data_IF_853234356128
#
_entry.id   IF_853234356128
#
_cell.length_a   1.000
_cell.length_b   1.000
_cell.length_c   1.000
_cell.angle_alpha   90.00
_cell.angle_beta   90.00
_cell.angle_gamma   90.00
#
_symmetry.space_group_name_H-M   'P 1'
#
loop_
_entity.id
_entity.type
_entity.pdbx_description
1 polymer ?
#
# COMPACT_ATOMS: atom_id res chain seq x y z
N UNK A 1 9.14 -72.09 33.59
CA UNK A 1 10.43 -71.52 34.54
C UNK A 1 11.20 -71.62 33.18
N UNK A 2 11.54 -70.16 31.98
CA UNK A 2 12.70 -69.68 31.63
C UNK A 2 12.77 -68.79 30.51
N UNK A 3 12.10 -67.39 31.25
CA UNK A 3 12.60 -66.21 29.99
C UNK A 3 13.86 -66.12 29.83
N UNK A 4 14.04 -65.53 28.64
CA UNK A 4 14.57 -64.55 27.85
C UNK A 4 15.51 -65.03 26.48
N UNK A 5 14.70 -64.34 25.76
CA UNK A 5 15.20 -63.92 24.26
C UNK A 5 15.22 -63.23 23.95
N UNK A 6 13.54 -62.46 24.36
CA UNK A 6 12.82 -60.51 23.57
C UNK A 6 13.89 -59.47 24.10
N UNK A 7 13.87 -59.40 25.05
CA UNK A 7 14.54 -57.80 25.41
C UNK A 7 16.30 -57.34 25.44
N UNK A 8 16.92 -59.02 24.87
CA UNK A 8 18.13 -57.88 24.23
C UNK A 8 18.04 -57.36 22.63
N UNK A 9 17.31 -57.65 21.89
CA UNK A 9 16.86 -57.49 20.88
C UNK A 9 16.64 -56.08 20.17
N UNK A 10 15.78 -55.65 21.49
CA UNK A 10 15.08 -54.61 21.54
C UNK A 10 15.82 -53.13 21.78
N UNK A 11 16.91 -53.75 22.60
CA UNK A 11 17.80 -52.81 23.36
C UNK A 11 19.12 -52.28 22.08
N UNK A 12 19.03 -53.37 21.60
CA UNK A 12 20.61 -53.41 20.82
C UNK A 12 19.75 -52.52 19.60
N UNK A 13 18.53 -52.37 18.75
CA UNK A 13 18.41 -51.69 18.18
C UNK A 13 17.82 -50.22 18.47
N UNK A 14 17.75 -49.97 19.82
CA UNK A 14 17.37 -48.37 20.15
C UNK A 14 18.61 -48.01 20.75
N UNK A 15 19.81 -48.76 20.99
CA UNK A 15 21.29 -48.19 20.87
C UNK A 15 21.66 -47.67 19.40
N UNK A 16 21.23 -48.46 18.61
CA UNK A 16 22.04 -48.82 17.19
C UNK A 16 21.23 -47.14 16.37
N UNK A 17 19.74 -46.74 16.88
CA UNK A 17 19.43 -45.58 16.66
C UNK A 17 19.24 -44.51 17.29
N UNK A 18 20.13 -44.70 18.30
CA UNK A 18 20.78 -43.47 19.55
C UNK A 18 22.43 -43.37 18.96
N UNK A 19 23.09 -44.35 18.35
CA UNK A 19 24.16 -43.75 17.83
C UNK A 19 24.69 -43.78 16.10
N UNK A 20 23.53 -43.24 15.37
CA UNK A 20 23.41 -42.47 14.06
C UNK A 20 22.71 -41.15 14.14
N UNK A 21 22.72 -40.65 15.39
CA UNK A 21 22.08 -39.17 15.58
C UNK A 21 22.97 -38.76 16.65
N UNK A 22 24.53 -38.92 16.12
CA UNK A 22 26.00 -38.05 16.18
C UNK A 22 26.72 -38.14 15.46
N UNK A 23 26.50 -37.70 14.20
CA UNK A 23 27.57 -37.41 13.51
C UNK A 23 26.98 -35.47 12.93
N UNK A 24 27.14 -34.71 13.56
CA UNK A 24 27.27 -33.40 13.22
C UNK A 24 28.66 -33.12 12.81
N UNK A 25 28.59 -33.01 11.43
CA UNK A 25 29.96 -32.45 10.68
C UNK A 25 30.03 -31.44 11.32
N UNK A 26 30.65 -31.79 12.25
CA UNK A 26 31.58 -29.88 12.70
C UNK A 26 32.39 -29.16 11.48
N UNK A 27 31.59 -28.48 10.98
CA UNK A 27 31.65 -27.35 9.72
C UNK A 27 33.32 -26.59 10.59
N UNK A 28 34.02 -26.80 10.15
CA UNK A 28 35.22 -26.10 10.77
C UNK A 28 34.79 -24.73 10.37
N UNK A 29 34.99 -23.63 10.76
CA UNK A 29 35.21 -22.18 9.90
C UNK A 29 35.92 -22.20 9.12
N UNK A 30 35.43 -22.07 7.88
CA UNK A 30 36.29 -22.14 6.87
C UNK A 30 36.15 -20.61 6.62
N UNK A 31 37.19 -19.87 6.40
CA UNK A 31 37.81 -18.76 6.14
C UNK A 31 37.19 -18.48 4.69
N UNK A 32 36.20 -17.99 4.68
CA UNK A 32 35.28 -17.14 2.99
C UNK A 32 36.60 -16.35 2.74
N UNK A 33 37.78 -16.26 2.43
CA UNK A 33 38.47 -15.62 1.48
C UNK A 33 37.30 -15.31 -0.02
N UNK A 34 37.03 -14.24 -0.23
CA UNK A 34 36.87 -13.39 -1.18
C UNK A 34 36.52 -14.75 -2.16
N UNK A 35 34.45 -15.41 -2.30
CA UNK A 35 34.01 -15.30 -4.27
C UNK A 35 33.41 -13.89 -4.12
N UNK A 36 33.78 -13.42 -5.46
CA UNK A 36 33.22 -11.90 -6.08
C UNK A 36 32.15 -11.81 -5.24
N UNK A 37 32.86 -10.13 -4.79
CA UNK A 37 31.40 -9.19 -4.96
C UNK A 37 30.35 -9.53 -5.79
N UNK A 38 28.90 -10.16 -6.04
CA UNK A 38 28.12 -9.96 -6.81
C UNK A 38 27.14 -9.15 -5.69
N UNK A 39 27.44 -7.62 -6.31
CA UNK A 39 26.88 -6.55 -5.68
C UNK A 39 25.40 -6.78 -5.90
N UNK A 40 24.33 -7.20 -5.06
CA UNK A 40 22.91 -7.04 -4.68
C UNK A 40 23.10 -5.46 -4.30
N UNK A 41 23.20 -4.54 -4.38
CA UNK A 41 22.89 -2.98 -4.83
C UNK A 41 21.46 -2.98 -4.48
N UNK A 42 21.05 -2.93 -2.91
CA UNK A 42 19.62 -2.36 -3.04
C UNK A 42 19.46 -1.40 -3.68
N UNK A 43 18.33 -1.25 -4.09
CA UNK A 43 17.26 -0.79 -5.25
C UNK A 43 16.56 0.26 -4.93
N UNK A 44 16.57 0.64 -3.98
CA UNK A 44 15.75 1.48 -2.98
C UNK A 44 16.22 3.18 -2.90
N UNK A 45 15.12 3.50 -4.13
CA UNK A 45 15.98 5.08 -3.93
C UNK A 45 15.44 6.14 -2.90
N UNK A 46 16.78 6.83 -2.59
CA UNK A 46 16.48 8.08 -1.52
C UNK A 46 15.59 9.02 -1.93
N UNK A 47 14.58 9.77 -1.13
CA UNK A 47 13.55 10.37 -1.06
C UNK A 47 13.95 11.70 -1.12
N UNK A 48 13.64 12.33 -2.43
CA UNK A 48 13.96 13.82 -2.61
C UNK A 48 13.77 14.53 -0.92
N UNK A 49 14.63 15.57 -0.51
CA UNK A 49 14.21 16.94 0.40
C UNK A 49 12.95 17.57 -0.25
N UNK A 50 11.47 16.97 -0.19
CA UNK A 50 10.58 18.16 -0.32
C UNK A 50 10.42 19.26 0.65
N UNK A 51 11.38 19.17 1.72
CA UNK A 51 11.16 20.13 2.56
C UNK A 51 11.88 21.49 1.96
N UNK A 52 12.55 21.73 0.33
CA UNK A 52 13.05 22.61 -0.28
C UNK A 52 12.02 23.48 -1.48
N UNK A 53 11.05 22.35 -1.75
CA UNK A 53 10.21 22.74 -3.02
C UNK A 53 8.68 23.31 -1.95
N UNK A 54 7.90 24.74 -3.50
CA UNK A 54 6.51 24.98 -2.56
C UNK A 54 5.97 23.45 -2.64
N UNK A 55 5.01 23.51 -1.93
CA UNK A 55 3.70 22.24 -1.75
C UNK A 55 2.40 22.65 -1.16
N UNK A 56 1.43 22.31 -1.88
CA UNK A 56 0.02 22.12 -2.46
C UNK A 56 -0.52 21.09 -1.60
N UNK A 57 -1.68 22.03 -0.46
CA UNK A 57 -2.95 21.29 -0.46
C UNK A 57 -3.93 20.11 -1.37
N UNK A 58 -4.25 19.08 -1.69
CA UNK A 58 -4.79 18.29 -2.57
C UNK A 58 -6.14 18.34 -2.60
N UNK A 59 -7.10 18.46 -3.33
CA UNK A 59 -8.74 18.45 -3.19
C UNK A 59 -8.71 17.25 -3.82
N UNK A 60 -9.96 16.27 -2.76
CA UNK A 60 -9.95 15.45 -3.58
C UNK A 60 -11.14 15.37 -4.83
N UNK A 61 -11.02 14.23 -5.61
CA UNK A 61 -11.93 14.20 -6.74
C UNK A 61 -13.31 14.69 -6.35
N UNK A 62 -14.09 15.14 -7.12
CA UNK A 62 -15.74 15.32 -7.24
C UNK A 62 -16.38 13.92 -7.34
N UNK A 63 -16.99 14.18 -6.53
CA UNK A 63 -18.12 12.92 -6.74
C UNK A 63 -18.82 12.74 -8.06
N UNK A 64 -18.84 13.53 -8.80
CA UNK A 64 -19.21 13.69 -10.13
C UNK A 64 -18.22 12.04 -11.03
N UNK A 65 -16.57 12.15 -10.48
CA UNK A 65 -16.05 11.37 -11.18
C UNK A 65 -15.60 9.81 -10.63
N UNK A 66 -17.00 9.81 -9.64
CA UNK A 66 -17.19 8.62 -8.69
C UNK A 66 -18.59 7.72 -9.41
N UNK A 67 -18.57 6.45 -9.40
CA UNK A 67 -19.37 5.44 -9.58
C UNK A 67 -19.94 4.58 -8.29
N UNK A 68 -21.29 4.65 -7.94
CA UNK A 68 -22.24 4.24 -7.52
C UNK A 68 -22.51 2.44 -8.29
N UNK A 69 -21.83 1.76 -7.83
CA UNK A 69 -22.57 0.67 -8.16
C UNK A 69 -23.72 -0.36 -6.70
N UNK A 70 -24.67 -0.42 -6.16
CA UNK A 70 -25.45 -0.71 -5.38
C UNK A 70 -26.02 -2.34 -6.31
N UNK A 71 -25.72 -3.70 -5.56
CA UNK A 71 -26.15 -4.94 -5.18
C UNK A 71 -26.98 -5.73 -3.83
N UNK A 72 -27.71 -6.07 -4.26
CA UNK A 72 -28.59 -7.17 -3.31
C UNK A 72 -27.36 -8.12 -2.89
N UNK A 73 -27.16 -8.74 -1.43
CA UNK A 73 -26.32 -9.78 -1.09
C UNK A 73 -26.46 -11.24 -1.87
N UNK A 74 -27.46 -11.10 -1.83
CA UNK A 74 -28.26 -12.13 -2.46
C UNK A 74 -27.76 -12.19 -3.88
N UNK A 75 -27.84 -11.12 -4.38
CA UNK A 75 -27.74 -11.49 -6.15
C UNK A 75 -26.22 -11.30 -6.19
N UNK A 76 -25.16 -11.07 -5.50
CA UNK A 76 -23.91 -11.00 -5.86
C UNK A 76 -23.46 -12.60 -5.70
N UNK A 77 -23.98 -13.44 -4.56
CA UNK A 77 -24.00 -14.54 -4.59
C UNK A 77 -24.37 -15.98 -5.58
N UNK A 78 -25.76 -15.13 -5.75
CA UNK A 78 -26.31 -15.73 -6.99
C UNK A 78 -25.45 -15.68 -8.47
N UNK A 79 -25.08 -14.80 -8.78
CA UNK A 79 -23.95 -14.38 -10.01
C UNK A 79 -22.78 -14.29 -10.04
N UNK A 80 -22.52 -14.38 -8.75
CA UNK A 80 -20.73 -14.38 -9.07
C UNK A 80 -19.98 -15.48 -9.59
N UNK A 81 -18.86 -15.41 -10.72
CA UNK A 81 -18.84 -16.52 -11.40
C UNK A 81 -17.48 -16.92 -10.98
N UNK A 82 -17.27 -16.00 -10.02
CA UNK A 82 -15.61 -16.72 -9.42
C UNK A 82 -16.39 -17.55 -8.24
N UNK A 83 -15.49 -18.78 -7.78
CA UNK A 83 -15.28 -19.75 -6.63
C UNK A 83 -14.72 -19.83 -5.66
N UNK A 84 -13.82 -18.62 -5.41
CA UNK A 84 -13.22 -17.63 -4.45
C UNK A 84 -14.50 -16.63 -3.95
N UNK A 85 -15.03 -16.86 -2.98
CA UNK A 85 -16.25 -16.32 -2.07
C UNK A 85 -15.46 -14.52 -1.74
N UNK A 86 -13.83 -14.44 -1.95
CA UNK A 86 -13.03 -13.33 -1.54
C UNK A 86 -12.98 -12.41 -2.87
N UNK A 87 -13.27 -12.78 -3.91
CA UNK A 87 -13.59 -12.50 -5.28
C UNK A 87 -14.62 -11.93 -5.57
N UNK A 88 -15.39 -10.81 -6.04
CA UNK A 88 -16.50 -10.53 -6.87
C UNK A 88 -15.60 -10.21 -8.24
N UNK A 89 -16.76 -11.19 -9.28
CA UNK A 89 -16.11 -11.09 -10.44
C UNK A 89 -18.36 -11.55 -10.98
N UNK A 90 -18.39 -10.51 -11.61
CA UNK A 90 -19.55 -9.94 -12.43
C UNK A 90 -19.34 -9.49 -13.34
N UNK A 91 -20.20 -10.41 -14.83
CA UNK A 91 -20.46 -10.00 -15.70
C UNK A 91 -22.00 -9.56 -16.38
N UNK A 92 -21.50 -8.13 -16.83
CA UNK A 92 -22.95 -7.35 -17.28
C UNK A 92 -23.13 -6.72 -18.22
N UNK A 93 -23.80 -6.77 -19.05
CA UNK A 93 -24.22 -5.58 -19.90
C UNK A 93 -24.90 -4.26 -19.56
N UNK A 94 -24.01 -2.91 -19.75
CA UNK A 94 -24.24 -2.14 -19.34
C UNK A 94 -25.73 -1.52 -19.47
N UNK A 95 -26.51 -2.06 -20.68
CA UNK A 95 -27.97 -1.68 -20.82
C UNK A 95 -29.11 -2.39 -19.39
N UNK A 96 -28.93 -3.49 -19.03
CA UNK A 96 -29.06 -4.37 -17.97
C UNK A 96 -28.96 -3.53 -16.69
N UNK A 97 -28.48 -2.79 -16.48
CA UNK A 97 -28.23 -1.48 -15.05
C UNK A 97 -29.03 -0.70 -15.49
N UNK A 98 -29.89 -0.62 -14.12
CA UNK A 98 -30.87 0.45 -14.13
C UNK A 98 -29.73 1.79 -13.25
N UNK A 99 -30.10 2.78 -13.97
CA UNK A 99 -29.74 4.22 -13.83
C UNK A 99 -30.91 4.84 -13.00
N UNK A 100 -30.56 4.68 -11.51
CA UNK A 100 -31.03 6.04 -11.17
C UNK A 100 -30.55 7.16 -10.38
N UNK A 101 -31.44 7.97 -9.81
CA UNK A 101 -30.67 9.15 -9.60
C UNK A 101 -31.07 9.45 -8.08
N UNK A 102 -30.19 8.84 -7.66
CA UNK A 102 -30.13 9.41 -5.76
C UNK A 102 -30.81 10.73 -5.29
N UNK A 103 -32.07 10.91 -5.07
CA UNK A 103 -32.20 12.72 -4.50
C UNK A 103 -31.01 13.31 -3.39
N UNK A 104 -31.14 11.92 -2.28
CA UNK A 104 -30.09 11.86 -0.99
C UNK A 104 -28.58 11.80 -0.68
N UNK A 105 -28.50 11.42 -2.19
CA UNK A 105 -26.97 11.50 -2.52
C UNK A 105 -26.25 12.26 -3.46
N UNK A 106 -27.58 12.83 -4.27
CA UNK A 106 -26.97 13.86 -5.38
C UNK A 106 -26.40 12.97 -6.12
N UNK A 107 -26.61 11.81 -6.15
CA UNK A 107 -25.69 11.02 -7.35
C UNK A 107 -25.94 9.92 -8.16
N UNK A 108 -25.62 9.76 -8.93
CA UNK A 108 -26.34 8.22 -10.20
C UNK A 108 -25.89 6.88 -9.26
N UNK A 109 -26.63 5.99 -9.12
CA UNK A 109 -26.36 4.88 -8.81
C UNK A 109 -27.45 3.91 -9.35
N UNK A 110 -25.90 2.89 -10.03
CA UNK A 110 -25.88 1.98 -10.66
C UNK A 110 -26.82 0.83 -9.97
N UNK A 111 -27.85 -0.46 -10.59
CA UNK A 111 -28.15 -1.00 -9.92
C UNK A 111 -28.47 -2.38 -10.57
N UNK A 112 -28.68 -3.85 -10.84
CA UNK A 112 -28.90 -4.91 -11.58
C UNK A 112 -30.03 -5.22 -11.51
N UNK A 113 -30.41 -4.89 -10.45
CA UNK A 113 -32.11 -5.49 -10.20
C UNK A 113 -32.82 -4.27 -8.91
N UNK A 114 -33.89 -4.17 -8.50
CA UNK A 114 -34.56 -3.54 -7.42
C UNK A 114 -34.26 -3.88 -6.11
N UNK A 115 -33.57 -2.91 -5.49
CA UNK A 115 -33.72 -3.04 -4.30
C UNK A 115 -34.61 -2.97 -2.94
N UNK A 116 -34.63 -3.84 -2.62
CA UNK A 116 -35.62 -3.91 -1.31
C UNK A 116 -35.60 -3.12 -0.10
N UNK A 117 -36.33 -2.37 0.56
CA UNK A 117 -35.75 -1.45 1.74
C UNK A 117 -35.17 -1.93 3.16
N UNK A 118 -35.30 -3.41 2.91
CA UNK A 118 -34.80 -4.33 4.43
C UNK A 118 -33.61 -5.24 4.11
N UNK A 119 -33.11 -5.26 3.26
CA UNK A 119 -31.90 -6.14 2.45
C UNK A 119 -30.61 -5.67 2.51
N UNK A 120 -30.05 -6.48 2.51
CA UNK A 120 -28.39 -6.37 2.99
C UNK A 120 -28.05 -6.40 1.69
N UNK A 121 -26.58 -5.11 1.64
CA UNK A 121 -26.45 -4.49 0.51
C UNK A 121 -24.95 -4.72 0.47
N UNK A 122 -24.17 -4.72 -1.05
CA UNK A 122 -22.91 -4.22 -1.16
C UNK A 122 -22.82 -2.52 -1.86
N UNK A 123 -22.17 -1.89 -1.81
CA UNK A 123 -21.74 -0.79 -2.56
C UNK A 123 -20.39 -0.93 -3.00
N UNK A 124 -20.17 -0.89 -4.40
CA UNK A 124 -18.89 -0.64 -4.73
C UNK A 124 -18.70 0.50 -5.29
N UNK A 125 -18.16 1.57 -4.80
CA UNK A 125 -17.52 2.87 -5.05
C UNK A 125 -16.46 3.33 -5.25
N UNK A 126 -15.99 3.35 -6.75
CA UNK A 126 -14.57 3.15 -7.27
C UNK A 126 -14.52 5.15 -8.17
N UNK A 127 -13.50 5.34 -8.70
CA UNK A 127 -13.23 6.04 -9.32
C UNK A 127 -13.63 5.63 -10.94
N UNK A 128 -14.21 6.49 -11.65
CA UNK A 128 -14.91 6.11 -13.50
C UNK A 128 -13.95 5.72 -13.58
N UNK A 129 -12.69 6.44 -13.80
CA UNK A 129 -11.58 5.82 -14.51
C UNK A 129 -10.81 4.42 -14.29
N UNK A 130 -11.16 4.35 -12.60
CA UNK A 130 -10.81 2.74 -12.67
C UNK A 130 -11.42 1.73 -13.43
N UNK A 131 -12.78 2.16 -13.25
CA UNK A 131 -13.30 0.72 -13.82
C UNK A 131 -13.32 1.08 -15.64
N UNK A 132 -13.14 2.42 -16.02
CA UNK A 132 -12.92 2.40 -17.37
C UNK A 132 -11.41 1.87 -17.73
N UNK A 133 -10.50 2.08 -16.92
CA UNK A 133 -8.90 1.07 -17.31
C UNK A 133 -9.07 -0.12 -17.37
N UNK A 134 -9.74 -1.44 -16.29
CA UNK A 134 -10.77 -2.46 -16.50
C UNK A 134 -11.67 -2.85 -17.82
N UNK A 135 -12.58 -1.92 -18.09
CA UNK A 135 -13.63 -2.52 -18.71
C UNK A 135 -12.74 -2.78 -20.45
N UNK A 136 -12.52 -1.33 -21.05
CA UNK A 136 -12.06 -1.35 -22.40
C UNK A 136 -13.41 -0.78 -23.43
N UNK A 137 -14.35 -1.66 -23.53
CA UNK A 137 -15.67 -1.21 -23.90
C UNK A 137 -16.58 -1.10 -23.04
N UNK A 138 -17.57 0.18 -23.53
CA UNK A 138 -18.60 0.79 -23.03
C UNK A 138 -19.85 -0.24 -22.93
N UNK A 139 -19.91 -1.38 -23.93
CA UNK A 139 -21.20 -1.92 -23.47
C UNK A 139 -21.59 -2.92 -22.59
N UNK A 140 -20.23 -3.18 -22.38
CA UNK A 140 -19.63 -4.71 -20.86
C UNK A 140 -19.03 -4.19 -19.91
N UNK A 141 -19.68 -4.63 -18.86
CA UNK A 141 -18.99 -4.46 -17.46
C UNK A 141 -18.73 -5.53 -16.35
N UNK A 142 -17.67 -5.48 -16.91
CA UNK A 142 -16.67 -6.63 -16.05
C UNK A 142 -16.17 -6.05 -14.29
N UNK A 143 -16.93 -6.76 -13.16
CA UNK A 143 -16.75 -6.16 -12.40
C UNK A 143 -15.71 -7.11 -11.70
N UNK A 144 -14.61 -7.39 -11.77
CA UNK A 144 -13.44 -8.32 -10.56
C UNK A 144 -12.96 -7.93 -9.83
N UNK A 145 -13.43 -7.60 -8.58
CA UNK A 145 -12.68 -7.28 -7.74
C UNK A 145 -13.03 -7.91 -6.22
N UNK A 146 -11.91 -8.02 -5.07
CA UNK A 146 -11.60 -8.44 -3.59
C UNK A 146 -12.82 -7.76 -3.54
N UNK A 147 -13.65 -8.75 -2.23
CA UNK A 147 -14.64 -8.15 -1.82
C UNK A 147 -14.65 -7.55 -0.61
N UNK A 148 -13.41 -6.68 -0.20
CA UNK A 148 -12.93 -6.03 0.63
C UNK A 148 -12.83 -4.03 -0.14
N UNK A 149 -13.16 -4.62 -1.43
CA UNK A 149 -13.55 -3.20 -2.20
C UNK A 149 -15.13 -2.90 -1.78
N UNK A 150 -15.97 -3.38 -1.30
CA UNK A 150 -17.66 -3.24 -1.70
C UNK A 150 -17.79 -2.92 0.29
N UNK A 151 -18.13 -1.94 0.25
CA UNK A 151 -18.98 -1.46 1.41
C UNK A 151 -20.40 -2.86 1.65
N UNK A 152 -20.32 -2.80 2.70
CA UNK A 152 -21.59 -4.01 3.51
C UNK A 152 -21.96 -3.06 4.27
N UNK A 153 -23.34 -3.08 3.97
CA UNK A 153 -24.38 -2.27 4.15
C UNK A 153 -25.76 -3.19 4.75
N UNK A 154 -26.62 -2.84 5.81
CA UNK A 154 -27.72 -3.92 6.11
C UNK A 154 -28.68 -3.31 5.68
N UNK A 155 -28.98 -2.25 4.87
CA UNK A 155 -29.81 -1.59 4.14
C UNK A 155 -29.62 -0.44 3.33
N UNK A 156 -30.32 0.18 2.10
CA UNK A 156 -30.16 0.90 1.60
C UNK A 156 -29.89 2.53 2.33
N UNK A 157 -31.20 2.69 3.33
CA UNK A 157 -31.00 3.69 4.18
C UNK A 157 -30.01 3.77 4.86
N UNK A 158 -29.15 3.03 5.34
CA UNK A 158 -28.07 2.89 6.21
C UNK A 158 -26.69 3.30 4.93
N UNK A 159 -26.76 2.67 4.11
CA UNK A 159 -25.23 3.34 3.00
C UNK A 159 -25.73 4.48 2.83
N UNK A 160 -27.04 5.56 2.38
CA UNK A 160 -27.16 6.84 2.23
C UNK A 160 -26.84 7.79 3.77
N UNK A 161 -27.11 6.91 4.58
CA UNK A 161 -26.78 7.80 5.71
C UNK A 161 -25.06 7.70 6.19
N UNK A 162 -24.45 6.64 5.99
CA UNK A 162 -22.90 6.39 6.02
C UNK A 162 -22.81 7.64 4.96
N UNK A 163 -22.35 7.25 3.63
CA UNK A 163 -21.95 8.19 3.64
C UNK A 163 -22.00 9.59 3.30
N UNK A 164 -23.67 10.19 3.71
CA UNK A 164 -23.89 11.45 3.95
C UNK A 164 -22.93 11.88 5.55
N UNK A 165 -22.74 11.25 5.99
CA UNK A 165 -22.11 11.56 7.10
C UNK A 165 -20.28 11.74 7.17
N UNK A 166 -19.71 10.96 6.14
CA UNK A 166 -18.47 10.84 5.66
C UNK A 166 -18.48 11.70 5.41
N UNK A 167 -19.28 12.22 3.98
CA UNK A 167 -19.29 13.54 3.31
C UNK A 167 -19.07 14.81 4.34
N UNK A 168 -19.44 15.13 5.33
CA UNK A 168 -19.73 16.32 6.02
C UNK A 168 -18.68 16.86 6.65
N UNK A 169 -17.95 15.38 7.12
CA UNK A 169 -16.83 14.92 7.65
C UNK A 169 -15.68 15.62 6.76
N UNK A 170 -15.26 15.06 5.84
CA UNK A 170 -14.71 15.37 4.52
C UNK A 170 -14.69 17.04 4.43
N UNK A 171 -16.24 17.49 4.44
CA UNK A 171 -16.25 19.21 4.24
C UNK A 171 -15.69 19.78 5.22
N UNK A 172 -15.69 19.21 6.70
CA UNK A 172 -15.27 19.81 7.63
C UNK A 172 -14.01 20.01 7.86
N UNK A 173 -13.15 18.66 7.40
CA UNK A 173 -11.96 18.86 7.08
C UNK A 173 -10.83 20.07 5.94
N UNK A 174 -11.73 19.45 5.11
CA UNK A 174 -11.71 20.85 3.76
C UNK A 174 -11.75 22.55 4.27
N UNK A 175 -12.74 22.59 5.66
CA UNK A 175 -13.09 24.03 5.61
C UNK A 175 -11.87 24.17 6.70
N UNK A 176 -11.38 23.22 8.27
CA UNK A 176 -10.36 23.53 8.70
C UNK A 176 -8.83 23.81 8.17
N UNK A 177 -8.56 22.66 6.96
CA UNK A 177 -7.27 23.18 6.00
C UNK A 177 -7.26 24.65 5.51
N UNK A 178 -8.34 24.91 4.84
CA UNK A 178 -8.56 26.21 4.44
C UNK A 178 -8.31 27.81 4.90
N UNK A 179 -7.17 27.97 4.95
CA UNK A 179 -6.89 29.45 5.28
C UNK A 179 -7.50 30.54 4.53
N UNK A 180 -8.85 31.32 4.31
CA UNK A 180 -9.60 31.92 3.12
C UNK A 180 -8.29 33.14 2.33
N UNK A 181 -6.94 33.74 3.05
CA UNK A 181 -6.20 34.33 2.42
C UNK A 181 -5.31 33.52 1.99
N UNK A 182 -4.67 32.54 1.87
CA UNK A 182 -4.01 31.98 0.87
C UNK A 182 -4.15 30.82 -0.07
N UNK A 183 -4.30 30.91 -1.29
CA UNK A 183 -4.30 29.78 -2.14
C UNK A 183 -3.02 28.79 -1.22
N UNK A 184 -3.81 27.77 -0.78
CA UNK A 184 -2.90 26.74 -0.02
C UNK A 184 -1.73 26.16 -0.08
N UNK A 185 -0.62 27.35 -0.14
CA UNK A 185 0.96 26.74 -0.29
C UNK A 185 0.94 26.88 1.53
N UNK A 186 1.77 25.48 1.87
CA UNK A 186 2.22 25.32 3.66
C UNK A 186 3.37 25.56 3.13
N UNK A 187 4.55 26.13 3.96
CA UNK A 187 5.57 26.32 3.86
C UNK A 187 6.50 25.44 4.68
N UNK A 188 6.92 24.28 3.85
CA UNK A 188 7.85 23.38 4.37
C UNK A 188 8.76 24.41 5.20
N UNK A 189 8.73 23.70 6.72
CA UNK A 189 9.62 24.90 7.60
C UNK A 189 11.02 24.55 7.09
N UNK A 190 11.40 25.69 7.19
CA UNK A 190 12.62 26.13 5.97
C UNK A 190 13.73 25.80 7.29
N UNK A 191 14.41 24.37 7.14
CA UNK A 191 15.40 23.69 7.86
C UNK A 191 16.62 24.28 6.95
N UNK A 192 18.07 24.77 7.74
CA UNK A 192 18.76 25.60 7.22
C UNK A 192 19.58 25.02 6.62
N UNK A 193 20.39 25.24 5.56
CA UNK A 193 20.38 24.86 3.96
C UNK A 193 21.71 23.95 3.46
N UNK A 194 23.25 23.65 5.07
CA UNK A 194 23.90 23.88 4.73
C UNK A 194 24.71 22.42 4.70
N UNK A 195 24.26 21.63 4.95
CA UNK A 195 24.37 20.34 5.44
C UNK A 195 23.56 18.51 5.16
N UNK A 196 22.47 18.68 4.74
CA UNK A 196 21.35 17.30 4.56
C UNK A 196 21.70 16.59 3.46
N UNK A 197 21.99 15.69 3.80
CA UNK A 197 22.10 13.91 2.89
C UNK A 197 20.96 13.40 4.03
N UNK A 198 19.88 12.25 3.50
CA UNK A 198 19.61 11.63 4.07
C UNK A 198 20.37 10.48 5.00
N UNK A 199 20.54 10.79 6.26
CA UNK A 199 21.65 10.21 7.07
C UNK A 199 20.78 8.89 7.55
N UNK A 200 20.13 8.67 7.55
CA UNK A 200 19.69 6.99 7.80
C UNK A 200 18.53 6.78 7.33
N UNK A 201 18.86 5.34 6.36
CA UNK A 201 17.40 4.48 6.19
C UNK A 201 17.66 3.22 6.47
N UNK A 202 16.14 2.29 6.43
CA UNK A 202 16.14 1.04 6.28
C UNK A 202 15.04 0.54 5.45
N UNK A 203 15.23 -0.42 4.85
CA UNK A 203 13.91 -1.10 3.26
C UNK A 203 14.15 -2.57 3.39
N UNK A 204 12.80 -3.00 3.24
CA UNK A 204 12.90 -4.24 3.13
C UNK A 204 12.34 -4.41 1.96
N UNK A 205 12.50 -5.78 1.58
CA UNK A 205 12.14 -5.84 -0.23
C UNK A 205 11.57 -7.21 -0.51
N UNK A 206 10.68 -6.86 -0.95
CA UNK A 206 9.86 -8.44 -1.92
C UNK A 206 9.80 -8.53 -3.24
N UNK A 207 10.26 -9.50 -3.98
CA UNK A 207 10.40 -9.57 -5.19
C UNK A 207 9.68 -10.66 -5.70
N UNK A 208 9.05 -10.19 -7.34
CA UNK A 208 8.39 -11.11 -7.87
C UNK A 208 8.63 -12.67 -8.01
N UNK A 209 7.73 -13.16 -7.28
CA UNK A 209 7.79 -14.77 -6.95
C UNK A 209 7.93 -15.04 -8.59
N UNK A 210 8.44 -16.78 -8.24
CA UNK A 210 8.98 -17.87 -9.38
C UNK A 210 7.21 -17.56 -10.03
N UNK A 211 6.94 -17.29 -11.41
CA UNK A 211 5.74 -17.35 -11.84
C UNK A 211 4.34 -16.48 -12.16
N UNK A 212 5.01 -15.02 -11.27
CA UNK A 212 4.20 -13.83 -10.98
C UNK A 212 4.98 -13.05 -11.77
N UNK A 213 5.40 -12.88 -13.19
CA UNK A 213 6.06 -11.72 -14.06
C UNK A 213 5.29 -10.65 -14.05
N UNK A 214 3.69 -10.81 -14.28
CA UNK A 214 2.81 -9.92 -15.22
C UNK A 214 2.14 -9.63 -14.19
N UNK A 215 2.41 -9.44 -12.85
CA UNK A 215 1.61 -8.10 -11.92
C UNK A 215 1.07 -6.73 -12.32
N UNK A 216 0.54 -5.95 -12.81
CA UNK A 216 0.42 -4.73 -12.95
C UNK A 216 -0.58 -3.78 -12.44
N UNK A 217 -0.67 -4.42 -11.56
CA UNK A 217 -1.64 -3.88 -10.22
C UNK A 217 -1.53 -4.37 -8.77
N UNK A 218 -1.41 -3.68 -7.53
CA UNK A 218 -1.09 -3.53 -6.60
C UNK A 218 -2.00 -2.56 -6.11
N UNK A 219 -2.65 -3.35 -4.79
CA UNK A 219 -3.67 -2.72 -3.42
C UNK A 219 -3.21 -2.84 -2.10
N UNK A 220 -3.55 -2.12 -1.30
CA UNK A 220 -3.03 -2.06 0.07
C UNK A 220 -3.55 -1.25 0.93
N UNK A 221 -3.02 -0.82 2.08
CA UNK A 221 -3.43 0.19 3.01
C UNK A 221 -1.90 0.80 3.74
N UNK A 222 -2.18 1.77 4.02
CA UNK A 222 -1.17 3.02 4.45
C UNK A 222 -1.81 3.97 5.43
N UNK A 223 -1.47 4.15 6.97
CA UNK A 223 -2.21 4.57 8.07
C UNK A 223 -0.97 5.60 8.99
N UNK A 224 -0.97 6.81 9.00
CA UNK A 224 -0.03 7.67 10.30
C UNK A 224 -0.64 6.71 11.01
N UNK A 225 0.36 6.37 12.20
CA UNK A 225 -0.34 6.33 13.56
C UNK A 225 0.08 6.82 15.21
N UNK A 226 1.59 7.49 15.13
CA UNK A 226 1.63 8.61 16.08
C UNK A 226 2.77 9.14 15.75
N UNK A 227 2.87 10.31 15.95
CA UNK A 227 4.23 11.57 15.98
C UNK A 227 4.04 12.18 17.30
N UNK A 228 5.87 12.29 17.27
CA UNK A 228 6.04 12.99 18.38
C UNK A 228 6.92 14.03 18.05
N UNK A 229 6.69 15.23 17.34
CA UNK A 229 7.82 16.21 17.39
C UNK A 229 8.64 16.93 18.38
N UNK A 230 9.68 17.24 18.02
CA UNK A 230 10.45 17.96 19.28
C UNK A 230 12.04 17.93 18.64
N UNK A 231 11.92 17.13 17.06
CA UNK A 231 13.61 17.88 16.46
C UNK A 231 13.19 17.86 15.25
N UNK A 232 13.88 19.10 15.04
CA UNK A 232 13.97 19.75 13.95
C UNK A 232 14.32 18.41 12.70
N UNK A 233 13.69 17.60 12.03
CA UNK A 233 14.04 16.47 11.28
C UNK A 233 12.82 16.65 10.30
N UNK A 234 13.53 15.63 9.04
CA UNK A 234 12.03 15.25 8.17
C UNK A 234 12.30 13.44 7.85
N UNK A 235 11.17 12.87 8.33
CA UNK A 235 11.42 11.54 8.26
C UNK A 235 10.39 11.55 6.92
N UNK A 236 10.63 9.94 6.25
CA UNK A 236 9.24 9.64 4.95
C UNK A 236 9.50 7.91 5.35
N UNK A 237 8.41 7.62 5.48
CA UNK A 237 7.76 6.48 5.93
C UNK A 237 7.08 5.66 4.29
N UNK A 238 7.19 5.28 3.83
CA UNK A 238 6.97 4.97 2.32
C UNK A 238 6.60 3.13 1.94
N UNK A 239 5.92 3.64 0.71
CA UNK A 239 6.00 1.80 0.05
C UNK A 239 6.53 2.19 -1.47
N UNK A 240 7.37 1.54 -1.63
CA UNK A 240 7.63 1.89 -3.27
C UNK A 240 7.21 0.46 -3.78
N UNK A 241 6.54 0.96 -5.27
CA UNK A 241 6.27 0.18 -6.53
C UNK A 241 7.68 -0.39 -7.44
N UNK A 242 8.24 -0.84 -7.31
CA UNK A 242 9.29 -1.06 -8.69
C UNK A 242 8.56 -1.48 -9.95
N UNK A 243 9.15 -1.23 -10.99
CA UNK A 243 8.57 -2.12 -12.47
C UNK A 243 9.54 -2.36 -12.98
N UNK A 244 9.49 -3.27 -14.03
CA UNK A 244 10.53 -3.64 -14.75
C UNK A 244 11.24 -3.27 -16.10
N UNK A 245 11.25 -2.06 -15.81
CA UNK A 245 11.74 -1.28 -16.67
C UNK A 245 13.20 -0.65 -15.39
N UNK A 246 14.28 -0.76 -15.69
CA UNK A 246 15.40 0.04 -14.46
C UNK A 246 15.32 1.12 -14.06
N UNK A 247 14.79 1.75 -12.74
CA UNK A 247 14.39 2.56 -12.42
C UNK A 247 13.21 3.88 -12.33
N UNK A 248 12.27 2.54 -12.79
CA UNK A 248 11.27 3.08 -12.68
C UNK A 248 10.31 2.27 -11.65
N UNK A 249 9.53 3.65 -10.81
CA UNK A 249 8.82 2.89 -9.38
C UNK A 249 8.25 4.23 -9.39
N UNK A 250 7.13 4.00 -8.67
CA UNK A 250 6.11 5.04 -7.65
C UNK A 250 6.49 4.73 -6.04
N UNK A 251 6.44 6.30 -5.72
CA UNK A 251 6.81 6.14 -3.87
C UNK A 251 5.83 6.34 -3.60
N UNK A 252 5.43 5.67 -2.99
CA UNK A 252 3.73 6.27 -1.63
C UNK A 252 4.24 6.81 -0.41
N UNK A 253 4.27 7.94 0.03
CA UNK A 253 5.01 9.00 0.85
C UNK A 253 4.25 9.37 2.25
N UNK A 254 4.01 8.82 3.21
CA UNK A 254 4.19 9.36 4.39
C UNK A 254 5.45 10.19 4.61
N UNK A 255 5.11 11.93 4.78
CA UNK A 255 5.91 13.17 5.18
C UNK A 255 5.46 13.51 6.34
N UNK A 256 6.74 13.37 7.73
CA UNK A 256 6.19 13.62 9.08
C UNK A 256 7.10 15.01 9.18
N UNK A 257 6.74 15.95 9.31
CA UNK A 257 7.08 17.64 9.31
C UNK A 257 7.66 17.61 10.55
N UNK A 258 8.69 18.43 10.91
CA UNK A 258 8.71 18.71 12.91
C UNK A 258 7.70 19.66 13.45
N UNK A 259 7.00 20.61 12.79
CA UNK A 259 5.79 21.10 13.59
C UNK A 259 4.72 19.73 13.57
N UNK A 260 4.10 19.19 13.07
CA UNK A 260 3.27 18.64 13.65
C UNK A 260 2.64 17.65 12.69
N UNK A 261 2.82 18.07 11.23
CA UNK A 261 1.82 18.20 10.14
C UNK A 261 2.43 16.57 9.39
N UNK A 262 1.15 15.89 9.17
CA UNK A 262 1.84 14.51 8.24
C UNK A 262 1.04 14.83 6.84
N UNK A 263 1.99 14.61 5.59
CA UNK A 263 1.17 14.63 4.58
C UNK A 263 1.31 13.33 3.76
N UNK A 264 0.58 12.41 2.81
CA UNK A 264 0.71 11.51 2.14
C UNK A 264 0.11 11.96 0.34
N UNK A 265 1.12 11.25 -0.27
CA UNK A 265 1.32 12.05 -1.55
C UNK A 265 2.00 10.59 -2.25
N UNK A 266 2.17 10.57 -3.63
CA UNK A 266 3.13 9.62 -4.47
C UNK A 266 4.16 10.43 -5.29
N UNK A 267 5.24 9.79 -5.46
CA UNK A 267 6.00 10.51 -6.15
C UNK A 267 6.52 9.29 -7.36
N UNK A 268 6.76 9.73 -8.28
CA UNK A 268 7.07 8.54 -9.75
C UNK A 268 8.52 8.99 -10.43
N UNK A 269 9.00 7.56 -10.70
CA UNK A 269 10.54 7.81 -11.03
C UNK A 269 10.59 7.24 -12.33
N UNK A 270 11.02 7.49 -13.37
CA UNK A 270 11.19 7.23 -14.61
C UNK A 270 13.04 7.33 -14.90
N UNK A 271 12.87 5.59 -15.24
CA UNK A 271 14.86 5.69 -15.15
C UNK A 271 15.49 6.33 -14.17
N UNK A 272 15.18 6.09 -13.02
CA UNK A 272 15.69 6.85 -11.92
C UNK A 272 15.57 8.65 -11.81
N UNK A 273 14.91 9.37 -12.61
CA UNK A 273 14.91 10.43 -12.80
C UNK A 273 13.66 10.93 -12.10
N UNK A 274 13.32 11.54 -10.99
CA UNK A 274 12.30 11.80 -10.43
C UNK A 274 11.30 12.89 -11.53
N UNK A 275 10.86 12.34 -11.92
CA UNK A 275 9.45 12.45 -13.76
C UNK A 275 8.52 13.72 -12.89
N UNK A 276 8.13 13.13 -11.74
CA UNK A 276 6.85 13.62 -11.47
C UNK A 276 7.10 13.71 -9.81
N UNK A 277 7.65 14.82 -9.50
CA UNK A 277 7.69 15.63 -7.91
C UNK A 277 6.59 15.77 -6.89
N UNK A 278 5.46 15.83 -7.91
CA UNK A 278 4.15 15.91 -7.50
C UNK A 278 3.76 16.77 -6.03
N UNK A 279 4.31 18.02 -6.36
CA UNK A 279 3.73 19.19 -5.61
C UNK A 279 2.36 19.28 -4.53
N UNK A 280 1.39 18.44 -4.84
CA UNK A 280 0.19 18.31 -4.53
C UNK A 280 -0.02 17.08 -3.51
N UNK A 281 -0.21 17.46 -2.31
CA UNK A 281 -0.21 16.49 -0.91
C UNK A 281 -1.51 16.50 -0.38
N UNK A 282 -1.96 15.00 0.02
CA UNK A 282 -3.18 14.78 0.93
C UNK A 282 -2.51 15.25 2.15
N UNK A 283 -3.31 16.12 3.31
CA UNK A 283 -3.30 16.34 4.77
C UNK A 283 -3.88 15.27 5.77
N UNK A 284 -2.79 14.44 5.96
CA UNK A 284 -2.64 12.99 6.53
C UNK A 284 -2.94 13.21 8.24
N UNK A 285 -2.33 14.33 8.57
CA UNK A 285 -2.47 15.10 10.26
C UNK A 285 -3.42 14.62 10.86
N UNK A 286 -4.98 13.93 10.31
CA UNK A 286 -6.00 13.01 10.95
C UNK A 286 -5.41 11.76 11.47
N UNK A 287 -4.72 10.98 10.77
CA UNK A 287 -4.19 9.96 10.96
C UNK A 287 -4.79 8.80 10.53
N UNK A 288 -5.90 9.16 9.59
CA UNK A 288 -6.57 8.42 8.88
C UNK A 288 -6.06 7.31 8.12
N UNK A 289 -6.84 6.02 7.84
CA UNK A 289 -6.31 5.18 7.20
C UNK A 289 -6.61 5.11 5.55
N UNK A 290 -5.41 4.94 5.03
CA UNK A 290 -5.99 5.30 3.42
C UNK A 290 -5.65 3.84 2.67
N UNK A 291 -6.70 3.49 1.96
CA UNK A 291 -6.15 2.49 0.88
C UNK A 291 -5.57 2.97 -0.23
N UNK A 292 -4.50 2.25 -0.73
CA UNK A 292 -4.03 2.91 -1.96
C UNK A 292 -4.20 1.61 -3.17
N UNK A 293 -4.60 2.15 -4.63
CA UNK A 293 -4.07 1.49 -6.07
C UNK A 293 -3.15 1.62 -6.57
N UNK A 294 -2.43 1.13 -6.63
CA UNK A 294 -1.56 1.33 -7.85
C UNK A 294 -1.88 0.26 -9.30
N UNK A 295 -1.85 1.00 -10.51
CA UNK A 295 -1.77 0.09 -12.05
C UNK A 295 -0.96 0.75 -12.87
N UNK A 296 -0.22 0.30 -13.53
CA UNK A 296 0.43 -0.12 -14.56
C UNK A 296 -0.07 0.06 -15.71
N UNK A 297 -0.90 0.53 -16.93
CA UNK A 297 -1.03 0.57 -17.81
C UNK A 297 -1.16 0.98 -18.97
N UNK A 298 -1.19 0.47 -20.42
CA UNK A 298 -0.85 1.13 -21.58
C UNK A 298 -0.03 2.94 -21.62
N UNK A 299 0.99 2.43 -21.15
CA UNK A 299 2.51 3.29 -20.61
C UNK A 299 1.33 4.67 -19.45
N UNK A 300 1.03 4.34 -18.45
CA UNK A 300 0.57 5.10 -17.68
C UNK A 300 0.56 3.91 -16.27
N UNK A 301 1.08 5.06 -15.42
CA UNK A 301 1.05 4.83 -14.12
C UNK A 301 -0.30 5.73 -13.31
N UNK A 302 -1.04 4.79 -12.84
CA UNK A 302 -2.62 5.05 -12.08
C UNK A 302 -2.05 5.33 -10.68
N UNK A 303 -1.97 5.73 -9.81
CA UNK A 303 -1.97 5.81 -8.43
C UNK A 303 -3.64 6.27 -7.65
N UNK A 304 -4.06 5.42 -6.97
CA UNK A 304 -5.01 6.26 -6.69
C UNK A 304 -5.29 5.79 -4.66
N UNK A 305 -5.46 7.17 -4.02
CA UNK A 305 -5.85 7.02 -2.37
C UNK A 305 -7.58 7.15 -2.29
N UNK A 306 -7.94 6.30 -1.17
CA UNK A 306 -8.95 6.51 -0.47
C UNK A 306 -9.30 6.54 0.66
N UNK A 307 -9.37 7.21 1.52
CA UNK A 307 -9.79 7.61 3.03
C UNK A 307 -10.93 7.16 3.42
N UNK A 308 -10.34 5.86 4.14
CA UNK A 308 -11.41 5.22 4.70
C UNK A 308 -12.85 6.14 5.67
N UNK A 309 -12.05 6.62 6.30
CA UNK A 309 -12.85 7.65 7.05
C UNK A 309 -13.84 8.75 6.20
N UNK A 310 -13.46 9.35 5.45
CA UNK A 310 -13.98 10.38 4.51
C UNK A 310 -14.80 9.63 3.29
N UNK A 311 -14.36 8.35 2.76
CA UNK A 311 -15.00 8.45 1.37
C UNK A 311 -14.07 9.00 0.57
N UNK A 312 -13.24 9.90 0.55
CA UNK A 312 -12.62 10.84 -0.20
C UNK A 312 -11.59 9.84 -1.09
N UNK A 313 -11.51 10.61 -2.23
CA UNK A 313 -10.69 9.23 -3.51
C UNK A 313 -9.67 10.53 -3.75
N UNK A 314 -8.88 10.63 -3.90
CA UNK A 314 -7.18 11.04 -4.80
C UNK A 314 -6.83 10.58 -6.41
N UNK A 315 -6.29 10.68 -6.86
CA UNK A 315 -5.37 10.19 -7.49
C UNK A 315 -4.15 11.09 -8.22
N UNK A 316 -3.42 10.26 -9.01
CA UNK A 316 -2.31 10.95 -9.63
C UNK A 316 -2.26 9.98 -11.00
N UNK A 317 -1.77 10.59 -12.45
CA UNK A 317 -2.18 9.83 -13.36
C UNK A 317 -0.42 10.43 -13.95
N UNK A 318 0.37 9.52 -14.61
CA UNK A 318 1.65 9.72 -15.02
C UNK A 318 1.47 9.27 -16.69
N UNK A 319 1.96 9.59 -17.53
CA UNK A 319 1.34 9.28 -18.70
C UNK A 319 3.47 9.08 -19.50
N UNK A 320 3.96 8.08 -19.45
CA UNK A 320 5.35 7.46 -20.20
C UNK A 320 5.59 7.07 -21.60
N UNK A 321 4.75 7.91 -22.33
CA UNK A 321 4.30 7.93 -23.80
C UNK A 321 5.71 7.52 -24.53
N UNK A 322 6.41 7.60 -23.77
CA UNK A 322 8.11 7.18 -24.62
C UNK A 322 8.54 5.17 -24.53
N UNK A 323 8.58 5.05 -23.09
CA UNK A 323 9.06 3.90 -22.79
C UNK A 323 7.94 3.03 -21.61
N UNK A 324 7.03 2.91 -21.20
CA UNK A 324 6.54 2.68 -20.15
C UNK A 324 6.69 1.34 -19.89
N UNK A 325 6.67 1.32 -18.55
CA UNK A 325 6.95 -0.09 -18.19
C UNK A 325 5.81 -1.03 -17.95
N UNK A 326 5.71 -2.21 -18.00
CA UNK A 326 4.40 -2.88 -17.83
C UNK A 326 3.85 -3.62 -16.78
N UNK A 327 5.15 -4.17 -15.74
CA UNK A 327 4.66 -4.90 -14.30
C UNK A 327 5.67 -4.33 -13.32
N UNK A 328 5.27 -4.55 -12.22
CA UNK A 328 5.94 -4.57 -11.42
C UNK A 328 6.39 -6.01 -11.15
N UNK A 329 7.98 -5.58 -10.48
CA UNK A 329 8.74 -6.20 -9.99
C UNK A 329 9.24 -6.37 -8.98
N UNK A 330 9.22 -5.46 -7.63
CA UNK A 330 9.64 -5.56 -6.91
C UNK A 330 8.14 -4.67 -5.58
N UNK A 331 8.32 -5.10 -4.13
CA UNK A 331 7.72 -4.13 -3.11
C UNK A 331 8.62 -3.89 -2.58
N UNK A 332 9.34 -2.82 -1.99
CA UNK A 332 9.97 -2.34 -1.51
C UNK A 332 9.31 -1.44 0.32
N UNK A 333 9.22 -1.57 1.19
CA UNK A 333 8.86 -0.41 2.38
C UNK A 333 9.91 0.27 2.86
N UNK A 334 10.16 1.24 2.92
CA UNK A 334 11.72 2.06 3.53
C UNK A 334 11.10 2.95 4.80
N UNK A 335 12.29 3.23 5.32
CA UNK A 335 11.90 4.15 6.29
C UNK A 335 13.37 5.43 6.14
N UNK A 336 12.82 6.37 6.09
CA UNK A 336 13.89 7.42 5.92
C UNK A 336 14.33 8.38 7.00
N UNK A 337 14.81 8.98 7.34
CA UNK A 337 15.17 10.43 8.01
C UNK A 337 16.55 11.55 8.43
N UNK A 338 15.76 12.01 7.76
CA UNK A 338 17.00 13.42 7.69
C UNK A 338 16.96 14.03 9.04
N UNK A 339 18.39 14.49 9.20
CA UNK A 339 18.84 14.89 11.00
C UNK A 339 19.75 15.92 10.48
N UNK A 340 19.42 17.31 11.34
CA UNK A 340 20.59 18.05 11.61
C UNK A 340 21.18 17.89 12.82
N UNK A 341 22.56 17.38 12.59
CA UNK A 341 23.25 17.20 13.53
C UNK A 341 22.81 15.81 14.28
N UNK A 342 23.36 16.05 15.69
CA UNK A 342 22.70 14.81 16.63
C UNK A 342 21.53 15.43 17.19
N UNK A 343 20.41 14.25 17.39
CA UNK A 343 19.50 14.52 18.17
C UNK A 343 19.74 15.14 19.65
N UNK A 344 18.79 16.05 19.97
CA UNK A 344 18.86 17.24 20.93
C UNK A 344 17.68 16.63 22.02
N UNK A 345 16.44 16.24 21.30
CA UNK A 345 14.87 15.81 22.30
C UNK A 345 14.91 14.60 21.57
N UNK A 346 13.96 14.14 21.96
CA UNK A 346 12.87 12.97 21.42
C UNK A 346 12.09 13.41 20.74
N UNK A 347 12.35 12.34 19.50
CA UNK A 347 11.27 12.79 18.62
C UNK A 347 10.71 11.05 18.00
N UNK A 348 9.53 10.52 17.29
CA UNK A 348 9.24 9.54 16.95
C UNK A 348 8.05 10.15 16.02
N UNK A 349 8.06 9.01 14.91
CA UNK A 349 7.13 8.88 13.66
C UNK A 349 6.76 7.54 13.83
N UNK A 350 5.47 7.16 13.51
CA UNK A 350 5.34 5.36 13.21
C UNK A 350 4.18 5.60 12.57
N UNK A 351 4.47 4.53 11.52
CA UNK A 351 3.56 4.54 10.49
C UNK A 351 2.79 2.89 10.90
N UNK A 352 1.50 2.80 11.17
CA UNK A 352 0.69 2.08 11.43
C UNK A 352 1.27 1.20 10.11
N UNK A 353 1.20 -0.94 10.40
CA UNK A 353 1.64 -1.60 9.72
C UNK A 353 1.01 -1.37 8.17
N UNK A 354 2.17 -1.11 7.33
CA UNK A 354 1.34 -1.17 5.92
C UNK A 354 1.29 -2.23 5.56
N UNK A 355 0.52 -2.84 4.66
CA UNK A 355 -0.43 -3.31 3.80
C UNK A 355 -0.41 -4.12 2.44
N UNK A 356 0.05 -4.88 2.32
CA UNK A 356 -0.64 -4.93 0.51
C UNK A 356 -1.06 -6.33 0.77
N UNK A 357 -2.66 -6.10 0.27
CA UNK A 357 -3.93 -6.87 0.48
C UNK A 357 -3.90 -7.80 -1.45
N UNK A 358 -3.93 -7.06 -2.04
CA UNK A 358 -3.77 -8.01 -3.38
C UNK A 358 -2.80 -7.13 -4.27
N UNK A 359 -2.51 -8.39 -5.58
CA UNK A 359 -1.74 -7.89 -6.98
C UNK A 359 -2.93 -8.80 -7.57
N UNK A 360 -3.25 -7.85 -8.96
CA UNK A 360 -3.50 -8.59 -10.14
C UNK A 360 -2.30 -8.89 -11.20
N UNK A 361 -3.03 -10.02 -11.91
CA UNK A 361 -1.79 -10.32 -13.03
C UNK A 361 -2.74 -9.54 -14.28
N UNK A 362 -2.13 -9.57 -15.17
CA UNK A 362 -2.74 -9.16 -16.69
C UNK A 362 -3.45 -9.42 -17.38
N UNK A 363 -4.19 -10.76 -16.96
CA UNK A 363 -5.13 -11.62 -17.06
C UNK A 363 -5.74 -11.38 -16.07
N UNK A 364 -6.47 -10.45 -15.13
CA UNK A 364 -7.22 -9.66 -14.14
C UNK A 364 -7.41 -10.77 -13.14
N UNK A 365 -6.45 -11.22 -12.75
CA UNK A 365 -6.51 -12.77 -11.68
C UNK A 365 -6.06 -11.52 -10.59
N UNK A 366 -6.94 -11.91 -9.65
CA UNK A 366 -6.77 -11.68 -8.43
C UNK A 366 -5.65 -12.61 -7.21
N UNK A 367 -4.58 -12.39 -7.22
CA UNK A 367 -3.39 -13.09 -6.23
C UNK A 367 -2.97 -12.19 -4.51
N UNK A 368 -3.00 -12.94 -4.14
CA UNK A 368 -2.24 -12.46 -2.46
C UNK A 368 -0.77 -12.21 -2.60
N UNK A 369 -0.03 -10.94 -1.97
CA UNK A 369 1.11 -10.39 -2.28
C UNK A 369 1.94 -11.41 -1.61
N UNK A 370 1.76 -11.85 -0.84
CA UNK A 370 2.71 -13.35 -0.09
C UNK A 370 2.65 -14.81 -0.64
N UNK A 371 1.81 -14.50 -2.01
CA UNK A 371 2.37 -15.59 -2.73
C UNK A 371 3.01 -15.14 -4.07
N UNK A 372 2.38 -13.35 -5.05
CA UNK A 372 3.24 -13.52 -5.94
C UNK A 372 4.59 -12.48 -5.58
N UNK A 373 4.49 -12.30 -4.56
CA UNK A 373 6.39 -11.99 -3.75
C UNK A 373 7.01 -12.83 -2.72
N UNK A 374 8.14 -12.98 -3.19
CA UNK A 374 9.05 -13.23 -2.04
C UNK A 374 10.14 -12.57 -1.70
N UNK A 375 9.94 -12.56 -0.52
CA UNK A 375 11.42 -11.49 0.56
C UNK A 375 12.45 -11.75 0.00
N UNK A 376 13.19 -11.22 -0.28
CA UNK A 376 14.39 -10.86 -1.10
C UNK A 376 15.33 -10.49 0.50
N UNK A 377 15.12 -9.22 0.67
CA UNK A 377 16.57 -8.82 1.56
C UNK A 377 15.75 -7.19 2.60
N UNK A 378 17.11 -7.30 3.71
CA UNK A 378 16.43 -6.25 4.56
C UNK A 378 17.64 -5.36 4.29
N UNK A 379 17.45 -4.24 4.03
CA UNK A 379 19.22 -3.28 4.57
C UNK A 379 19.00 -2.34 5.62
N UNK A 380 19.79 -2.76 6.39
CA UNK A 380 19.96 -2.06 7.81
C UNK A 380 20.69 -0.81 7.28
N UNK A 381 20.12 0.41 8.27
CA UNK A 381 21.20 1.71 8.43
C UNK A 381 22.34 1.73 8.50
N UNK A 382 22.91 2.31 7.54
CA UNK A 382 24.21 3.28 7.30
C UNK A 382 24.21 3.90 8.64
N UNK A 383 25.64 3.74 9.22
CA UNK A 383 26.32 4.42 10.32
C UNK A 383 25.90 3.94 11.84
N UNK A 384 26.86 4.66 12.91
CA UNK A 384 26.61 4.61 13.72
C UNK A 384 25.02 5.35 14.77
N UNK A 385 24.34 4.71 15.19
CA UNK A 385 23.04 5.27 15.87
C UNK A 385 21.92 4.80 15.08
N UNK A 386 21.32 4.20 15.48
CA UNK A 386 19.98 3.38 14.51
C UNK A 386 19.09 4.24 14.89
N UNK A 387 18.25 5.14 14.54
CA UNK A 387 17.34 6.20 14.76
C UNK A 387 15.83 5.96 13.60
N UNK A 388 16.32 4.57 12.57
CA UNK A 388 14.95 3.94 11.77
C UNK A 388 14.90 2.70 12.28
N UNK A 389 13.99 1.86 11.95
CA UNK A 389 13.56 0.78 12.11
C UNK A 389 12.37 -0.16 11.54
N UNK A 390 12.62 -0.84 11.05
CA UNK A 390 11.52 -1.53 10.07
C UNK A 390 11.40 -2.87 10.52
N UNK A 391 10.46 -3.47 10.67
CA UNK A 391 10.04 -4.96 10.10
C UNK A 391 9.05 -5.52 9.51
N UNK A 392 8.98 -6.76 8.98
CA UNK A 392 7.93 -7.33 8.27
C UNK A 392 7.63 -8.85 8.69
N UNK A 393 6.51 -9.29 8.35
CA UNK A 393 5.92 -10.33 8.31
C UNK A 393 4.98 -10.98 7.18
N UNK A 394 5.04 -12.09 6.53
CA UNK A 394 3.57 -12.41 6.15
C UNK A 394 2.31 -13.11 7.08
N UNK A 395 1.42 -12.95 7.05
CA UNK A 395 -0.01 -13.65 7.50
C UNK A 395 -0.92 -13.59 6.80
N UNK A 396 -1.60 -14.31 6.51
CA UNK A 396 -2.97 -15.01 5.32
C UNK A 396 -2.15 -14.50 4.36
N UNK A 397 -1.37 -14.79 3.41
CA UNK A 397 -0.73 -14.47 2.42
C UNK A 397 -0.62 -12.81 2.35
N UNK A 398 -0.66 -11.61 3.18
CA UNK A 398 -0.89 -10.43 3.04
C UNK A 398 0.76 -10.21 3.83
N UNK A 399 1.21 -9.26 2.62
CA UNK A 399 2.68 -8.62 3.20
C UNK A 399 2.47 -7.76 3.95
N UNK A 400 3.29 -7.78 5.53
CA UNK A 400 3.15 -6.40 6.36
C UNK A 400 4.47 -5.70 6.53
N UNK A 401 4.67 -4.55 6.98
CA UNK A 401 5.66 -3.74 6.85
C UNK A 401 5.44 -2.67 8.19
N UNK A 402 6.17 -3.06 9.09
CA UNK A 402 6.08 -1.86 10.16
C UNK A 402 7.30 -0.71 9.95
N UNK A 403 6.97 0.19 10.16
CA UNK A 403 8.08 1.41 10.03
C UNK A 403 7.88 2.36 11.22
N UNK A 404 9.43 3.03 11.66
CA UNK A 404 9.56 3.51 12.81
C UNK A 404 10.41 4.43 12.61
N UNK A 405 10.70 5.88 12.98
CA UNK A 405 11.92 6.57 13.11
C UNK A 405 11.63 6.78 14.19
N UNK A 406 13.02 7.40 15.01
CA UNK A 406 12.77 7.89 16.11
C UNK A 406 14.13 7.79 16.92
N UNK A 407 14.06 8.66 17.78
CA UNK A 407 15.16 8.62 19.61
C UNK A 407 14.07 8.16 20.61
N UNK A 408 14.43 7.51 21.49
CA UNK A 408 13.71 7.38 22.85
C UNK A 408 14.73 7.48 23.89
N UNK A 409 14.75 8.81 24.76
CA UNK A 409 15.99 8.39 25.52
C UNK A 409 15.11 7.88 26.96
N UNK A 410 15.35 6.53 27.10
CA UNK A 410 14.94 5.57 28.65
C UNK A 410 15.33 6.47 29.24
#
# INVERSE_FOLDING_TARGET
MKIKKGVRAFCLLLVMTLLTAMFIPAVSAISYNEMEQGSSESIAILTPDYSKTEQYLKDPLSESEISYYVFPAKWIIENNLNEDLEIVNLNLETSELNKEYDEKLEHLVYTPVQIDSDEVIYLLRLPTQMIKNQNGDDEKLDLNYPINFFGKYDNYEDMQNDILEKRKLSKLNLESSKDPNNSEKFSSVAISKDTRSINYMESIQYDSASGYSDIDYVTGKIQPYSFTSGQSCVIYQEREIHFDRAGDLVELILWYQPDGDIYLSAAIYDETVLCWPNNEWIDASSMHQYEYYVQVNSDKYYIWFKDITTLDWDNYVYDDSNDGAEYVTHLIGTSELDLVGTPQTDFEAITNTMQDEWSQDSDNNWIRPGISFSYNSHTYPYGSGNYVYMNDWVSSNIIYTYHKAGRYQT
#
